data_IF_284121311505
#
_entry.id   IF_284121311505
#
_cell.length_a   1.000
_cell.length_b   1.000
_cell.length_c   1.000
_cell.angle_alpha   90.00
_cell.angle_beta   90.00
_cell.angle_gamma   90.00
#
_symmetry.space_group_name_H-M   'P 1'
#
loop_
_entity.id
_entity.type
_entity.pdbx_description
1 polymer ?
#
# COMPACT_ATOMS: atom_id res chain seq x y z
N UNK A 1 9.02 7.17 18.64
CA UNK A 1 7.43 7.04 18.71
C UNK A 1 6.74 6.28 20.02
N UNK A 2 5.93 6.83 20.74
CA UNK A 2 5.17 5.99 21.62
C UNK A 2 5.00 4.40 21.52
N UNK A 3 4.37 4.25 20.14
CA UNK A 3 3.82 2.78 19.85
C UNK A 3 4.99 2.08 19.20
N UNK A 4 6.32 2.03 19.49
CA UNK A 4 7.28 1.19 19.33
C UNK A 4 7.41 0.07 19.93
N UNK A 5 6.77 -0.68 20.64
CA UNK A 5 6.81 -2.03 21.33
C UNK A 5 7.93 -2.76 20.44
N UNK A 6 8.45 -3.08 19.71
CA UNK A 6 9.15 -3.66 19.01
C UNK A 6 10.25 -2.45 18.33
N UNK A 7 11.33 -2.12 19.36
CA UNK A 7 12.42 -1.42 19.07
C UNK A 7 13.38 -1.55 18.06
N UNK A 8 12.47 -1.29 17.22
CA UNK A 8 13.35 -0.74 15.47
C UNK A 8 14.28 -0.15 15.25
N UNK A 9 14.98 -0.32 14.62
CA UNK A 9 15.97 0.83 14.04
C UNK A 9 15.75 1.00 12.79
N UNK A 10 16.05 2.08 12.24
CA UNK A 10 15.25 2.81 10.99
C UNK A 10 16.61 2.70 10.00
N UNK A 11 16.42 1.83 9.10
CA UNK A 11 17.19 1.60 7.68
C UNK A 11 17.12 2.75 7.24
N UNK A 12 18.29 3.30 7.28
CA UNK A 12 19.14 4.96 6.64
C UNK A 12 19.01 5.24 4.56
N UNK A 13 19.03 3.73 4.46
CA UNK A 13 19.15 3.55 2.85
C UNK A 13 17.84 3.43 2.21
N UNK A 14 16.63 3.45 2.93
CA UNK A 14 15.78 3.11 2.27
C UNK A 14 15.09 4.28 2.17
N UNK A 15 13.76 4.72 1.03
CA UNK A 15 12.91 5.44 1.16
C UNK A 15 11.99 5.39 2.82
N UNK A 16 11.41 6.26 2.74
CA UNK A 16 9.68 5.85 3.85
C UNK A 16 9.39 7.38 3.28
N UNK A 17 8.18 6.84 3.82
CA UNK A 17 6.65 7.57 4.01
C UNK A 17 6.75 8.79 4.98
N UNK A 18 6.06 9.43 5.21
CA UNK A 18 5.66 10.68 5.54
C UNK A 18 5.41 10.35 7.31
N UNK A 19 5.42 8.73 7.47
CA UNK A 19 4.74 8.66 8.94
C UNK A 19 5.92 7.77 9.09
N UNK A 20 7.12 7.69 8.18
CA UNK A 20 8.41 6.95 8.75
C UNK A 20 8.50 5.76 8.38
N UNK A 21 7.11 5.23 7.64
CA UNK A 21 7.72 3.40 7.06
C UNK A 21 8.22 3.13 5.88
N UNK A 22 9.34 2.55 6.06
CA UNK A 22 9.71 1.72 5.10
C UNK A 22 9.48 1.32 3.22
N UNK A 23 9.85 2.16 2.58
CA UNK A 23 9.32 1.54 1.21
C UNK A 23 10.23 0.58 0.68
N UNK A 24 10.36 -0.63 0.57
CA UNK A 24 11.28 -1.97 0.59
C UNK A 24 10.62 -2.76 -0.11
N UNK A 25 10.28 -2.72 -1.59
CA UNK A 25 9.75 -3.82 -2.66
C UNK A 25 10.44 -4.93 -2.40
N UNK A 26 12.11 -4.84 -2.51
CA UNK A 26 13.18 -5.47 -2.33
C UNK A 26 12.92 -6.69 -1.58
N UNK A 27 12.89 -5.93 -0.03
CA UNK A 27 12.50 -6.38 1.40
C UNK A 27 11.34 -7.59 1.29
N UNK A 28 10.19 -7.08 0.75
CA UNK A 28 8.92 -7.42 0.65
C UNK A 28 9.74 -8.96 -0.05
N UNK A 29 10.46 -9.08 -1.54
CA UNK A 29 10.25 -10.52 -2.08
C UNK A 29 11.50 -11.25 -1.34
N UNK A 30 12.65 -10.37 -0.60
CA UNK A 30 13.66 -11.35 -0.01
C UNK A 30 12.64 -12.34 1.47
N UNK A 31 11.94 -11.55 1.81
CA UNK A 31 10.65 -11.99 3.29
C UNK A 31 9.91 -13.38 2.58
N UNK A 32 9.29 -13.01 1.36
CA UNK A 32 8.50 -14.01 0.70
C UNK A 32 9.67 -15.51 0.48
N UNK A 33 10.58 -14.97 -0.05
CA UNK A 33 11.52 -16.16 -0.16
C UNK A 33 11.96 -16.84 1.12
N UNK A 34 12.25 -16.03 2.10
CA UNK A 34 12.54 -16.60 3.39
C UNK A 34 12.22 -17.51 4.22
N UNK A 35 10.27 -16.65 4.20
CA UNK A 35 9.10 -17.36 4.62
C UNK A 35 8.82 -19.12 3.90
N UNK A 36 8.90 -18.76 2.55
CA UNK A 36 9.11 -20.48 1.70
C UNK A 36 9.82 -21.10 2.00
N UNK A 37 11.33 -20.67 1.94
CA UNK A 37 12.30 -21.69 2.14
C UNK A 37 12.21 -22.21 3.55
N UNK A 38 11.57 -21.68 4.29
CA UNK A 38 11.66 -21.90 6.10
C UNK A 38 10.71 -22.90 6.20
N UNK A 39 9.14 -22.43 5.87
CA UNK A 39 7.98 -23.40 6.13
C UNK A 39 7.20 -24.18 5.09
N UNK A 40 7.78 -23.88 3.67
CA UNK A 40 7.58 -24.40 3.04
C UNK A 40 6.19 -24.74 2.37
N UNK A 41 5.33 -23.50 3.04
CA UNK A 41 3.80 -23.36 2.35
C UNK A 41 3.62 -22.20 1.70
N UNK A 42 2.42 -22.22 0.96
CA UNK A 42 2.20 -21.40 -0.04
C UNK A 42 2.05 -20.32 0.63
N UNK A 43 2.20 -19.11 0.47
CA UNK A 43 1.92 -17.41 1.06
C UNK A 43 0.77 -16.77 0.67
N UNK A 44 0.25 -15.77 1.55
CA UNK A 44 -0.53 -14.87 0.89
C UNK A 44 -0.42 -13.71 1.67
N UNK A 45 -0.04 -13.08 0.70
CA UNK A 45 0.02 -11.43 1.02
C UNK A 45 -1.56 -10.75 1.17
N UNK A 46 -1.54 -10.47 2.93
CA UNK A 46 -3.11 -9.98 3.12
C UNK A 46 -3.15 -8.21 3.83
N UNK A 47 -1.93 -8.21 3.80
CA UNK A 47 -2.21 -6.51 3.81
C UNK A 47 -0.56 -5.82 3.12
N UNK A 48 -1.05 -5.07 2.49
CA UNK A 48 0.29 -4.12 1.90
C UNK A 48 -0.54 -2.45 1.26
N UNK A 49 -0.08 -1.53 1.86
CA UNK A 49 -0.34 -0.26 1.35
C UNK A 49 0.44 0.95 1.93
N UNK A 50 0.22 1.90 1.21
CA UNK A 50 0.66 3.47 1.52
C UNK A 50 -0.31 4.45 1.79
N UNK A 51 -0.10 4.78 3.47
CA UNK A 51 -0.10 6.03 3.88
C UNK A 51 0.03 6.92 3.76
N UNK A 52 -0.67 8.14 3.27
CA UNK A 52 0.24 9.34 2.61
C UNK A 52 -1.16 10.42 2.53
N UNK A 53 -0.70 11.44 2.25
CA UNK A 53 -1.72 12.48 2.57
C UNK A 53 -2.04 13.19 1.12
N UNK A 54 -3.77 12.87 0.83
CA UNK A 54 -3.92 13.04 -0.49
C UNK A 54 -4.62 14.38 -0.81
N UNK A 55 -4.20 14.82 -2.01
CA UNK A 55 -4.65 16.35 -2.05
C UNK A 55 -6.13 16.47 -3.46
N UNK A 56 -6.99 16.88 -2.91
CA UNK A 56 -7.68 17.37 -4.11
C UNK A 56 -7.65 18.87 -5.10
N UNK A 57 -7.31 18.32 -6.06
CA UNK A 57 -7.14 19.52 -7.19
C UNK A 57 -7.98 20.38 -7.23
N UNK A 58 -8.19 21.60 -8.03
CA UNK A 58 -8.87 22.59 -8.46
C UNK A 58 -10.18 21.54 -9.41
N UNK A 59 -9.72 20.59 -9.73
CA UNK A 59 -10.84 19.97 -10.79
C UNK A 59 -11.64 18.90 -9.83
N UNK A 60 -11.03 19.11 -8.44
CA UNK A 60 -11.79 17.85 -7.43
C UNK A 60 -11.07 16.48 -8.01
N UNK A 61 -10.57 16.23 -8.82
CA UNK A 61 -9.30 14.99 -8.94
C UNK A 61 -8.47 14.95 -7.83
N UNK A 62 -7.96 13.28 -7.29
CA UNK A 62 -6.76 13.38 -6.64
C UNK A 62 -5.37 12.12 -7.56
N UNK A 63 -5.14 12.96 -8.26
CA UNK A 63 -3.72 12.31 -8.62
C UNK A 63 -2.33 11.64 -7.39
N UNK A 64 -2.89 10.28 -7.14
CA UNK A 64 -2.13 9.64 -6.27
C UNK A 64 -1.18 8.61 -6.81
N UNK A 65 -0.59 9.22 -7.93
CA UNK A 65 0.63 8.56 -8.70
C UNK A 65 1.91 8.12 -8.04
N UNK A 66 2.38 8.85 -6.58
CA UNK A 66 2.98 8.22 -5.50
C UNK A 66 2.53 6.82 -4.85
N UNK A 67 0.85 6.80 -4.81
CA UNK A 67 0.76 5.27 -4.17
C UNK A 67 0.74 4.41 -5.77
N UNK A 68 0.61 4.88 -6.88
CA UNK A 68 0.58 3.82 -7.84
C UNK A 68 1.75 3.65 -8.03
N UNK A 69 3.17 4.26 -7.94
CA UNK A 69 3.99 3.87 -8.32
C UNK A 69 4.45 2.66 -6.87
N UNK A 70 4.38 3.07 -5.60
CA UNK A 70 4.31 2.05 -4.34
C UNK A 70 3.74 0.70 -5.03
N UNK A 71 2.99 0.78 -4.99
CA UNK A 71 2.09 -1.09 -5.66
C UNK A 71 2.66 -1.09 -6.61
N UNK A 72 2.88 -0.51 -7.33
CA UNK A 72 3.84 -1.19 -8.41
C UNK A 72 4.88 -1.88 -8.58
N UNK A 73 5.71 -1.21 -7.85
CA UNK A 73 6.98 -1.80 -7.22
C UNK A 73 6.90 -3.02 -6.38
N UNK A 74 5.93 -2.79 -5.41
CA UNK A 74 5.54 -4.19 -4.67
C UNK A 74 5.16 -5.51 -5.15
N UNK A 75 3.88 -4.87 -6.10
CA UNK A 75 3.87 -6.19 -7.19
C UNK A 75 4.58 -6.75 -8.13
N UNK A 76 5.53 -5.97 -8.74
CA UNK A 76 6.78 -6.32 -9.28
C UNK A 76 7.82 -7.24 -8.06
N UNK A 77 7.67 -6.79 -7.23
CA UNK A 77 8.42 -7.55 -6.11
C UNK A 77 8.16 -8.69 -5.80
N UNK A 78 6.51 -9.10 -5.39
CA UNK A 78 5.81 -10.28 -5.80
C UNK A 78 6.27 -11.05 -6.91
N UNK A 79 6.10 -10.45 -8.50
CA UNK A 79 6.33 -11.70 -9.85
C UNK A 79 7.51 -12.10 -9.42
N UNK A 80 8.47 -11.41 -9.41
CA UNK A 80 9.78 -11.98 -8.83
C UNK A 80 10.09 -12.63 -7.98
N UNK A 81 9.21 -12.53 -6.72
CA UNK A 81 9.12 -13.72 -5.91
C UNK A 81 8.81 -14.89 -6.38
N UNK A 82 7.54 -15.20 -7.10
CA UNK A 82 6.77 -16.31 -8.07
C UNK A 82 8.04 -16.55 -8.90
N UNK A 83 8.43 -15.84 -9.32
CA UNK A 83 9.77 -16.38 -10.35
C UNK A 83 10.49 -17.51 -9.84
N UNK A 84 11.09 -16.68 -8.65
CA UNK A 84 12.13 -17.34 -7.93
C UNK A 84 11.79 -18.64 -7.27
N UNK A 85 9.99 -19.03 -7.63
CA UNK A 85 9.11 -20.33 -7.27
C UNK A 85 8.63 -20.34 -5.79
N UNK A 86 8.21 -19.10 -5.29
CA UNK A 86 7.24 -19.15 -4.49
C UNK A 86 5.91 -19.10 -4.62
N UNK A 87 5.32 -20.02 -4.43
CA UNK A 87 3.95 -20.11 -4.52
C UNK A 87 3.36 -19.11 -3.89
N UNK A 88 2.80 -18.27 -4.37
CA UNK A 88 1.73 -17.47 -3.95
C UNK A 88 0.51 -17.02 -4.26
N UNK A 89 -0.63 -17.28 -3.66
CA UNK A 89 -1.63 -17.63 -3.86
C UNK A 89 -2.84 -16.25 -4.28
N UNK A 90 -2.44 -15.35 -3.50
CA UNK A 90 -3.27 -13.79 -3.82
C UNK A 90 -2.43 -12.86 -2.51
N UNK A 91 -2.68 -11.65 -2.84
CA UNK A 91 -2.57 -10.09 -2.70
C UNK A 91 -4.21 -9.43 -2.13
N UNK A 92 -3.89 -8.77 -1.17
CA UNK A 92 -4.82 -7.58 -1.05
C UNK A 92 -4.36 -6.28 -0.70
N UNK A 93 -4.39 -5.37 -1.26
CA UNK A 93 -4.49 -4.08 -0.62
C UNK A 93 -4.69 -4.03 1.31
N UNK A 94 -4.15 -2.56 2.11
CA UNK A 94 -4.69 -2.42 2.82
C UNK A 94 -5.75 -1.28 2.85
N UNK A 95 -7.33 -1.59 3.32
CA UNK A 95 -8.12 -0.49 2.59
C UNK A 95 -8.49 -0.05 1.43
N UNK A 96 -9.45 -0.58 0.54
CA UNK A 96 -9.91 -0.06 -0.68
C UNK A 96 -10.62 1.48 -0.61
N UNK A 97 -11.12 1.76 0.32
CA UNK A 97 -11.64 3.35 0.37
C UNK A 97 -11.45 3.31 1.99
N UNK A 98 -10.57 5.14 1.97
CA UNK A 98 -10.20 5.50 3.31
C UNK A 98 -10.82 5.62 4.12
N UNK A 99 -9.90 5.26 5.11
CA UNK A 99 -10.56 4.99 6.64
C UNK A 99 -9.64 5.44 8.01
N UNK A 100 -9.55 5.41 8.91
CA UNK A 100 -8.85 6.15 9.81
C UNK A 100 -7.69 5.25 10.28
N UNK A 101 -7.12 5.83 9.97
CA UNK A 101 -5.25 4.62 10.50
C UNK A 101 -5.51 4.33 11.88
N UNK A 102 -5.64 3.26 12.29
CA UNK A 102 -5.46 2.80 13.41
C UNK A 102 -4.54 2.67 14.34
N UNK A 103 -3.09 2.78 13.83
CA UNK A 103 -2.39 3.18 14.46
C UNK A 103 -1.99 4.57 15.00
N UNK A 104 -2.64 5.73 14.39
CA UNK A 104 -2.02 7.26 14.29
C UNK A 104 -3.47 7.94 15.02
N UNK A 105 -4.61 6.92 14.79
CA UNK A 105 -6.21 7.71 14.75
C UNK A 105 -6.50 8.71 13.75
N UNK A 106 -5.84 8.86 12.66
CA UNK A 106 -5.59 10.12 11.75
C UNK A 106 -6.30 9.21 10.16
N UNK A 107 -7.50 10.60 9.95
CA UNK A 107 -7.96 10.12 8.78
C UNK A 107 -7.16 10.84 7.65
N UNK A 108 -6.51 12.01 7.53
CA UNK A 108 -5.75 12.48 7.31
C UNK A 108 -4.12 11.65 6.31
N UNK A 109 -4.49 10.49 6.83
CA UNK A 109 -3.31 9.20 6.59
C UNK A 109 -4.06 7.94 5.54
N UNK A 110 -4.06 8.52 4.67
CA UNK A 110 -5.27 7.75 3.75
C UNK A 110 -4.57 6.82 2.87
N UNK A 111 -5.34 5.48 2.91
CA UNK A 111 -4.70 4.22 2.17
C UNK A 111 -5.15 4.09 0.96
N UNK A 112 -6.98 4.25 0.87
CA UNK A 112 -7.67 4.14 -0.52
C UNK A 112 -7.54 4.30 -1.46
N UNK A 113 -7.88 3.70 -2.58
CA UNK A 113 -8.08 4.10 -3.81
C UNK A 113 -9.73 4.83 -4.20
N UNK A 114 -10.49 4.80 -2.82
CA UNK A 114 -11.55 5.71 -2.50
C UNK A 114 -11.15 6.64 -1.71
N UNK A 115 -11.34 8.21 -2.49
CA UNK A 115 -11.40 9.17 -1.54
C UNK A 115 -12.32 9.77 -0.28
N UNK A 116 -12.86 9.78 0.93
CA UNK A 116 -13.48 10.36 1.57
C UNK A 116 -13.45 11.29 2.13
N UNK A 117 -14.19 12.28 2.24
CA UNK A 117 -14.66 13.72 2.62
C UNK A 117 -14.53 13.87 3.91
N UNK A 118 -13.38 13.55 4.40
CA UNK A 118 -13.46 13.64 6.34
C UNK A 118 -12.02 14.24 6.59
N UNK A 119 -11.99 15.21 7.57
CA UNK A 119 -10.72 15.51 8.13
C UNK A 119 -10.61 14.64 9.57
N UNK A 120 -9.17 14.90 10.27
CA UNK A 120 -9.11 14.32 11.21
C UNK A 120 -9.54 15.05 12.42
N UNK A 121 -10.91 15.79 12.34
CA UNK A 121 -11.54 16.78 13.06
C UNK A 121 -12.88 16.15 13.19
N UNK A 122 -13.29 15.12 11.87
CA UNK A 122 -14.73 14.56 11.86
C UNK A 122 -15.37 15.32 10.86
N UNK A 123 -14.49 16.84 10.15
CA UNK A 123 -15.16 17.24 9.49
C UNK A 123 -15.44 17.01 7.97
N UNK A 124 -16.16 17.54 7.06
CA UNK A 124 -16.62 16.96 6.11
C UNK A 124 -17.65 16.24 5.53
N UNK A 125 -18.31 15.73 4.47
CA UNK A 125 -19.48 15.57 3.79
C UNK A 125 -19.66 13.84 3.33
N UNK A 126 -18.61 13.33 3.79
CA UNK A 126 -18.00 12.03 3.72
C UNK A 126 -18.82 11.65 2.45
N UNK A 127 -18.50 12.03 1.12
CA UNK A 127 -18.61 11.96 -0.16
C UNK A 127 -17.49 11.38 -0.37
N UNK A 128 -17.63 10.08 -1.43
CA UNK A 128 -16.67 9.47 -1.73
C UNK A 128 -15.84 9.80 -3.43
N UNK A 129 -14.71 10.02 -3.79
CA UNK A 129 -14.31 10.08 -5.20
C UNK A 129 -13.60 9.33 -5.20
N UNK A 130 -13.14 8.79 -6.75
CA UNK A 130 -12.63 7.74 -7.23
C UNK A 130 -10.64 8.49 -7.24
N UNK A 131 -10.18 7.83 -6.52
CA UNK A 131 -8.54 8.43 -6.63
C UNK A 131 -7.66 7.67 -8.00
N UNK A 132 -6.88 8.53 -8.89
CA UNK A 132 -6.49 7.53 -9.87
C UNK A 132 -5.96 6.43 -10.01
N UNK A 133 -5.32 6.13 -9.16
CA UNK A 133 -5.01 4.71 -8.41
C UNK A 133 -6.29 3.71 -8.77
N UNK A 134 -6.92 4.21 -8.58
CA UNK A 134 -8.26 2.97 -8.38
C UNK A 134 -8.49 2.94 -10.33
N UNK A 135 -8.43 3.17 -10.54
CA UNK A 135 -8.41 2.96 -12.23
C UNK A 135 -7.20 2.39 -12.81
N UNK A 136 -6.43 2.21 -12.09
CA UNK A 136 -5.00 1.83 -12.54
C UNK A 136 -5.06 0.85 -12.02
N UNK A 137 -5.43 0.21 -10.45
CA UNK A 137 -5.37 -1.20 -10.10
C UNK A 137 -6.30 -1.76 -10.23
N UNK A 138 -7.84 -1.30 -11.01
CA UNK A 138 -9.08 -2.32 -11.65
C UNK A 138 -7.85 -3.13 -12.90
N UNK A 139 -6.99 -1.94 -13.77
CA UNK A 139 -6.48 -3.07 -14.63
C UNK A 139 -5.53 -3.88 -14.24
N UNK A 140 -4.61 -3.36 -13.15
CA UNK A 140 -4.13 -4.44 -12.11
C UNK A 140 -4.79 -6.06 -11.96
N UNK A 141 -6.02 -5.63 -11.64
CA UNK A 141 -6.66 -6.96 -11.11
C UNK A 141 -7.10 -7.45 -12.47
N UNK A 142 -7.56 -6.62 -13.27
CA UNK A 142 -7.78 -7.49 -14.65
C UNK A 142 -7.03 -8.47 -15.68
N UNK A 143 -5.37 -7.78 -15.53
CA UNK A 143 -4.55 -8.59 -16.04
C UNK A 143 -3.94 -9.58 -14.77
N UNK A 144 -4.33 -9.60 -13.91
CA UNK A 144 -3.95 -10.93 -12.67
C UNK A 144 -2.00 -9.97 -12.55
N UNK A 145 -1.74 -8.95 -12.48
CA UNK A 145 -0.73 -8.17 -12.31
C UNK A 145 0.21 -8.20 -13.58
N UNK A 146 -0.50 -8.68 -14.51
CA UNK A 146 0.03 -8.48 -16.01
C UNK A 146 0.61 -7.02 -16.55
N UNK A 147 -0.37 -6.27 -16.66
CA UNK A 147 -0.03 -4.68 -16.76
C UNK A 147 -0.53 -3.50 -15.08
N UNK A 148 1.28 -3.29 -15.36
CA UNK A 148 1.07 -2.28 -14.17
C UNK A 148 1.81 -0.81 -14.86
N UNK A 149 1.33 -0.54 -16.09
CA UNK A 149 1.19 0.58 -16.63
C UNK A 149 0.34 1.45 -16.56
#
# INVERSE_FOLDING_TARGET
SAANIVKSLRNPHIQVSEWGWGIDPLGLRITMNMMYDRYQKPLFLVENGLGAKDVVDENGEINDDYRISYLREHIRAMGDAIEDGVPLLGYTTWGCIDLVSASTGEMSKRYGFVYVDRDDAGNGTLERKRKKSFGWYKKVIASNGGDLE
#
